data_IF_926476651544
#
_entry.id   IF_926476651544
#
_cell.length_a   1.000
_cell.length_b   1.000
_cell.length_c   1.000
_cell.angle_alpha   90.00
_cell.angle_beta   90.00
_cell.angle_gamma   90.00
#
_symmetry.space_group_name_H-M   'P 1'
#
loop_
_entity.id
_entity.type
_entity.pdbx_description
1 polymer ?
#
# COMPACT_ATOMS: atom_id res chain seq x y z
N UNK A 1 9.19 -16.94 -10.16
CA UNK A 1 9.54 -16.35 -10.94
C UNK A 1 11.39 -15.95 -10.89
N UNK A 2 12.14 -16.93 -11.39
CA UNK A 2 13.82 -16.92 -11.32
C UNK A 2 14.25 -15.90 -12.18
N UNK A 3 15.11 -14.99 -11.95
CA UNK A 3 15.71 -14.18 -13.55
C UNK A 3 17.21 -14.15 -12.64
N UNK A 4 17.61 -14.29 -13.87
CA UNK A 4 19.34 -14.10 -13.71
C UNK A 4 19.80 -12.63 -14.28
N UNK A 5 20.79 -11.76 -13.34
CA UNK A 5 21.15 -10.42 -13.94
C UNK A 5 22.23 -10.52 -13.98
N UNK A 6 22.97 -9.81 -14.55
CA UNK A 6 24.11 -8.76 -14.51
C UNK A 6 24.39 -7.20 -14.54
N UNK A 7 25.42 -7.08 -13.12
CA UNK A 7 25.12 -5.32 -13.25
C UNK A 7 26.43 -5.09 -13.02
N UNK A 8 26.96 -3.66 -13.58
CA UNK A 8 27.93 -3.47 -13.76
C UNK A 8 28.10 -1.85 -13.37
N UNK A 9 29.39 -1.03 -13.09
CA UNK A 9 29.68 0.17 -12.72
C UNK A 9 28.54 0.20 -10.99
N UNK A 10 28.24 1.51 -11.67
CA UNK A 10 27.66 2.18 -10.30
C UNK A 10 26.62 1.71 -9.47
N UNK A 11 25.95 1.31 -10.39
CA UNK A 11 24.59 -0.04 -10.01
C UNK A 11 25.29 -1.12 -8.83
N UNK A 12 26.81 -2.02 -9.57
CA UNK A 12 26.17 -2.88 -8.34
C UNK A 12 27.45 -2.54 -7.17
N UNK A 13 28.14 -1.48 -7.47
CA UNK A 13 28.64 -0.24 -6.08
C UNK A 13 28.00 -0.10 -5.33
N UNK A 14 26.44 -0.01 -5.71
CA UNK A 14 25.23 0.37 -4.72
C UNK A 14 24.64 -0.42 -3.82
N UNK A 15 24.81 -1.69 -4.80
CA UNK A 15 24.04 -2.79 -4.21
C UNK A 15 24.79 -3.39 -3.08
N UNK A 16 26.40 -3.42 -3.45
CA UNK A 16 27.74 -3.51 -2.48
C UNK A 16 27.65 -3.05 -1.47
N UNK A 17 27.56 -1.49 -1.30
CA UNK A 17 27.59 -0.94 -0.49
C UNK A 17 26.50 -0.76 0.72
N UNK A 18 25.17 -1.15 0.45
CA UNK A 18 23.94 -1.51 0.81
C UNK A 18 23.75 -3.02 1.63
N UNK A 19 24.19 -3.97 1.17
CA UNK A 19 24.99 -4.97 1.94
C UNK A 19 26.17 -4.76 2.79
N UNK A 20 27.41 -3.90 2.54
CA UNK A 20 28.30 -3.64 3.65
C UNK A 20 28.04 -2.75 4.86
N UNK A 21 26.88 -2.38 4.24
CA UNK A 21 26.11 -1.10 5.86
C UNK A 21 25.11 -2.10 6.07
N UNK A 22 25.25 -3.05 5.98
CA UNK A 22 24.05 -3.81 6.67
C UNK A 22 22.73 -3.49 6.27
N UNK A 23 22.36 -2.37 5.46
CA UNK A 23 20.95 -2.42 5.04
C UNK A 23 20.37 -3.28 4.89
N UNK A 24 21.03 -4.10 4.23
CA UNK A 24 20.26 -5.64 3.47
C UNK A 24 21.15 -6.56 3.96
N UNK A 25 20.83 -7.96 3.61
CA UNK A 25 21.90 -9.22 3.99
C UNK A 25 22.34 -9.73 2.93
N UNK A 26 21.21 -9.43 1.53
CA UNK A 26 21.92 -10.43 0.32
C UNK A 26 21.98 -9.19 -0.88
N UNK A 27 22.35 -9.44 -1.99
CA UNK A 27 21.87 -8.75 -3.04
C UNK A 27 20.95 -9.23 -3.91
N UNK A 28 20.18 -9.74 -3.75
CA UNK A 28 18.57 -10.12 -3.64
C UNK A 28 17.51 -9.19 -3.04
N UNK A 29 17.95 -9.27 -1.98
CA UNK A 29 17.58 -8.35 -0.71
C UNK A 29 17.39 -6.94 -1.35
N UNK A 30 18.18 -6.42 -1.56
CA UNK A 30 18.94 -5.10 -2.34
C UNK A 30 17.82 -4.62 -3.71
N UNK A 31 17.72 -5.91 -4.35
CA UNK A 31 16.88 -5.61 -5.69
C UNK A 31 15.69 -6.12 -5.33
N UNK A 32 15.04 -6.56 -4.41
CA UNK A 32 13.32 -6.60 -3.41
C UNK A 32 13.25 -5.27 -3.29
N UNK A 33 14.02 -4.25 -2.22
CA UNK A 33 13.74 -3.30 -1.70
C UNK A 33 13.94 -2.29 -3.07
N UNK A 34 14.47 -2.09 -3.94
CA UNK A 34 14.87 -1.19 -4.80
C UNK A 34 13.39 -1.08 -5.83
N UNK A 35 13.05 -2.70 -6.36
CA UNK A 35 11.88 -2.65 -6.48
C UNK A 35 10.38 -2.25 -5.91
N UNK A 36 10.51 -2.66 -4.51
CA UNK A 36 9.41 -1.68 -4.13
C UNK A 36 8.94 -0.10 -3.75
N UNK A 37 10.47 0.18 -3.55
CA UNK A 37 10.99 1.24 -3.74
C UNK A 37 10.03 1.90 -5.24
N UNK A 38 10.44 1.51 -6.23
CA UNK A 38 10.07 1.77 -7.36
C UNK A 38 8.48 1.73 -7.50
N UNK A 39 7.77 1.09 -6.81
CA UNK A 39 6.24 0.90 -6.67
C UNK A 39 5.94 1.88 -5.83
N UNK A 40 6.59 2.19 -4.60
CA UNK A 40 6.13 3.41 -3.59
C UNK A 40 6.26 4.66 -4.53
N UNK A 41 7.69 4.88 -5.58
CA UNK A 41 7.16 5.87 -6.33
C UNK A 41 6.57 5.94 -7.39
N UNK A 42 6.43 5.10 -8.27
CA UNK A 42 5.28 5.12 -9.66
C UNK A 42 4.00 4.69 -9.22
N UNK A 43 3.67 3.92 -8.45
CA UNK A 43 2.17 3.04 -8.21
C UNK A 43 2.41 1.91 -9.28
N UNK A 44 3.29 1.41 -9.96
CA UNK A 44 3.43 0.38 -11.05
C UNK A 44 2.65 -0.50 -10.45
N UNK A 45 1.83 -1.53 -9.33
CA UNK A 45 1.31 -1.99 -9.15
C UNK A 45 0.31 -1.33 -8.08
N UNK A 46 -0.04 -0.47 -8.76
CA UNK A 46 -1.21 0.20 -8.20
C UNK A 46 -1.99 -0.61 -6.70
N UNK A 47 -1.60 -0.13 -5.14
CA UNK A 47 -2.73 -0.98 -4.65
C UNK A 47 -4.12 -0.46 -5.28
N UNK A 48 -5.17 -2.14 -5.85
CA UNK A 48 -6.15 -1.53 -6.47
C UNK A 48 -6.92 -0.42 -6.12
N UNK A 49 -7.27 0.39 -7.37
CA UNK A 49 -7.77 1.68 -7.33
C UNK A 49 -9.48 0.42 -6.98
N UNK A 50 -9.65 -0.67 -7.29
CA UNK A 50 -10.51 -1.76 -6.39
C UNK A 50 -11.15 -1.33 -4.94
N UNK A 51 -9.68 -0.78 -4.54
CA UNK A 51 -9.98 -0.75 -2.80
C UNK A 51 -10.31 0.60 -2.26
N UNK A 52 -9.92 1.30 -2.76
CA UNK A 52 -10.31 2.69 -2.40
C UNK A 52 -11.69 3.11 -3.34
N UNK A 53 -11.66 2.75 -4.46
CA UNK A 53 -13.18 3.07 -5.44
C UNK A 53 -14.20 2.29 -4.84
N UNK A 54 -13.90 0.99 -4.45
CA UNK A 54 -14.68 0.31 -3.71
C UNK A 54 -14.93 0.95 -2.12
N UNK A 55 -14.68 1.07 -1.49
CA UNK A 55 -14.91 1.98 -0.32
C UNK A 55 -15.62 3.70 -0.31
N UNK A 56 -15.12 4.48 -1.46
CA UNK A 56 -15.66 5.21 -2.06
C UNK A 56 -16.99 5.04 -2.68
N UNK A 57 -17.13 4.18 -3.17
CA UNK A 57 -18.15 3.40 -3.82
C UNK A 57 -19.39 2.96 -2.84
N UNK A 58 -18.97 2.51 -1.25
CA UNK A 58 -20.09 1.99 -0.52
C UNK A 58 -19.95 2.99 0.43
N UNK A 59 -19.39 4.25 0.43
CA UNK A 59 -19.67 5.14 1.21
C UNK A 59 -20.49 6.23 0.52
N UNK A 60 -20.32 6.53 -0.77
CA UNK A 60 -21.73 7.09 -1.24
C UNK A 60 -22.49 6.03 -1.44
N UNK A 61 -22.63 5.15 -1.46
CA UNK A 61 -24.01 4.26 -1.51
C UNK A 61 -24.66 4.12 -0.24
N UNK A 62 -23.72 4.23 0.77
CA UNK A 62 -24.14 4.10 2.45
C UNK A 62 -24.99 5.90 2.61
N UNK A 63 -24.23 7.00 2.20
CA UNK A 63 -24.44 8.24 1.87
C UNK A 63 -26.17 8.89 1.45
N UNK A 64 -26.05 8.01 -0.08
CA UNK A 64 -27.50 8.06 -0.70
C UNK A 64 -28.67 7.39 0.19
N UNK A 65 -28.36 6.03 1.16
CA UNK A 65 -29.43 5.52 1.91
C UNK A 65 -29.58 5.94 2.94
N UNK A 66 -28.85 6.93 3.73
CA UNK A 66 -29.08 8.12 4.52
C UNK A 66 -30.22 9.04 4.13
N UNK A 67 -29.65 9.61 3.24
CA UNK A 67 -30.31 10.89 2.52
C UNK A 67 -31.82 10.45 2.32
N UNK A 68 -32.08 8.96 1.70
CA UNK A 68 -33.20 8.36 1.03
C UNK A 68 -33.89 7.58 2.76
N UNK A 69 -33.35 8.14 3.89
CA UNK A 69 -34.27 8.15 5.61
C UNK A 69 -34.56 6.43 5.43
N UNK A 70 -33.23 5.52 4.76
CA UNK A 70 -33.59 3.85 4.94
C UNK A 70 -32.19 3.63 6.05
N UNK A 71 -31.33 4.64 6.65
CA UNK A 71 -30.47 4.35 7.81
C UNK A 71 -30.86 4.76 9.03
N UNK A 72 -30.47 3.72 10.19
CA UNK A 72 -30.47 4.59 11.33
C UNK A 72 -29.15 5.28 11.54
N UNK A 73 -29.59 6.90 11.78
CA UNK A 73 -28.21 7.40 12.48
C UNK A 73 -28.70 7.93 13.42
N UNK A 74 -27.06 7.08 14.10
CA UNK A 74 -27.17 7.73 15.90
C UNK A 74 -26.59 9.03 15.90
N UNK A 75 -26.53 9.83 16.79
CA UNK A 75 -25.79 10.87 17.53
C UNK A 75 -24.35 10.39 18.07
N UNK A 76 -23.55 10.79 18.31
CA UNK A 76 -22.31 10.45 19.06
C UNK A 76 -22.93 10.05 20.24
N UNK A 77 -23.12 11.11 20.95
CA UNK A 77 -23.35 10.47 22.49
C UNK A 77 -24.33 8.99 22.57
N UNK A 78 -24.72 8.55 21.65
CA UNK A 78 -25.75 7.65 21.67
C UNK A 78 -24.77 6.26 21.26
N UNK A 79 -23.77 6.24 20.61
CA UNK A 79 -22.98 5.50 19.82
C UNK A 79 -21.91 4.80 21.20
N UNK A 80 -21.44 5.43 22.39
CA UNK A 80 -20.81 5.29 23.18
C UNK A 80 -21.43 4.71 23.99
N UNK A 81 -22.59 4.41 23.85
CA UNK A 81 -23.59 3.21 24.79
C UNK A 81 -23.77 2.00 24.35
N UNK A 82 -23.83 2.06 23.03
CA UNK A 82 -23.89 0.52 22.50
C UNK A 82 -22.93 0.02 21.84
N UNK A 83 -21.82 0.33 21.99
CA UNK A 83 -20.12 -0.49 21.88
C UNK A 83 -19.52 -1.18 23.12
N UNK A 84 -20.81 -0.74 24.64
CA UNK A 84 -19.87 -1.26 25.44
C UNK A 84 -20.81 -2.88 25.61
#
# INVERSE_FOLDING_TARGET
MNVTMHFDGYVERIIDEAVKRGVVKTKAEALRLGVLQLNEKYHLVSQNLSEDEEDLNLAIKIEERIKAGKEKVYPESKLKTLLR
#
